data_IF_105876412882
#
_entry.id   IF_105876412882
#
_cell.length_a   1.000
_cell.length_b   1.000
_cell.length_c   1.000
_cell.angle_alpha   90.00
_cell.angle_beta   90.00
_cell.angle_gamma   90.00
#
_symmetry.space_group_name_H-M   'P 1'
#
loop_
_entity.id
_entity.type
_entity.pdbx_description
1 polymer ?
#
# COMPACT_ATOMS: atom_id res chain seq x y z
N UNK A 1 21.35 -36.29 -15.30
CA UNK A 1 20.82 -34.81 -15.10
C UNK A 1 19.49 -34.64 -14.73
N UNK A 2 19.48 -34.03 -13.02
CA UNK A 2 18.05 -34.04 -12.93
C UNK A 2 17.24 -33.01 -13.69
N UNK A 3 16.36 -32.98 -14.24
CA UNK A 3 15.31 -31.99 -14.37
C UNK A 3 14.43 -31.57 -13.21
N UNK A 4 15.00 -30.21 -12.85
CA UNK A 4 14.94 -29.07 -11.67
C UNK A 4 13.71 -28.43 -12.28
N UNK A 5 12.97 -28.95 -13.03
CA UNK A 5 11.47 -28.02 -13.20
C UNK A 5 11.49 -27.52 -11.82
N UNK A 6 11.48 -26.04 -11.79
CA UNK A 6 10.99 -25.56 -10.37
C UNK A 6 9.68 -24.95 -10.71
N UNK A 7 8.64 -24.53 -8.90
CA UNK A 7 8.00 -24.07 -9.01
C UNK A 7 8.06 -22.67 -8.28
N UNK A 8 7.34 -21.51 -8.78
CA UNK A 8 7.54 -20.54 -8.63
C UNK A 8 5.98 -19.45 -8.02
N UNK A 9 5.66 -19.72 -6.96
CA UNK A 9 4.79 -19.05 -6.55
C UNK A 9 4.92 -17.33 -6.81
N UNK A 10 3.58 -16.70 -7.40
CA UNK A 10 3.47 -15.78 -7.62
C UNK A 10 2.59 -14.64 -7.26
N UNK A 11 2.98 -13.84 -6.76
CA UNK A 11 1.83 -13.44 -5.66
C UNK A 11 1.21 -11.73 -5.93
N UNK A 12 0.09 -10.97 -5.79
CA UNK A 12 -0.04 -9.94 -5.87
C UNK A 12 -0.16 -8.74 -4.82
N UNK A 13 -0.27 -7.89 -4.60
CA UNK A 13 -0.52 -6.95 -3.71
C UNK A 13 -1.42 -7.43 -3.08
N UNK A 14 -2.39 -7.95 -3.37
CA UNK A 14 -4.02 -8.28 -2.81
C UNK A 14 -4.17 -9.68 -2.25
N UNK A 15 -2.82 -10.18 -2.22
CA UNK A 15 -2.50 -11.83 -2.10
C UNK A 15 -3.01 -12.59 -2.57
N UNK A 16 -3.93 -12.54 -3.46
CA UNK A 16 -4.09 -13.84 -4.80
C UNK A 16 -3.06 -14.36 -5.29
N UNK A 17 -2.78 -15.72 -5.57
CA UNK A 17 -1.58 -16.39 -5.87
C UNK A 17 -1.86 -17.19 -6.93
N UNK A 18 -0.70 -17.43 -7.83
CA UNK A 18 -0.94 -18.27 -9.18
C UNK A 18 0.71 -19.02 -8.70
N UNK A 19 0.92 -20.27 -9.73
CA UNK A 19 1.88 -21.06 -9.87
C UNK A 19 1.92 -21.05 -11.51
N UNK A 20 4.09 -20.32 -11.52
CA UNK A 20 4.18 -20.76 -12.91
C UNK A 20 5.66 -21.68 -12.41
N UNK A 21 5.69 -22.45 -13.88
CA UNK A 21 6.87 -23.42 -13.83
C UNK A 21 7.97 -23.00 -14.00
N UNK A 22 8.84 -22.99 -14.26
CA UNK A 22 10.38 -22.74 -14.75
C UNK A 22 10.78 -24.05 -15.55
N UNK A 23 11.19 -23.41 -17.12
CA UNK A 23 11.56 -24.09 -18.28
C UNK A 23 12.36 -25.37 -17.48
N UNK A 24 12.85 -26.54 -18.36
CA UNK A 24 13.99 -27.19 -18.11
C UNK A 24 15.61 -26.38 -18.11
N UNK A 25 15.76 -25.47 -18.75
CA UNK A 25 16.87 -24.64 -18.32
C UNK A 25 16.86 -23.36 -17.22
N UNK A 26 15.61 -23.17 -16.49
CA UNK A 26 15.65 -22.85 -14.93
C UNK A 26 15.07 -20.95 -15.82
N UNK A 27 14.34 -20.89 -16.76
CA UNK A 27 14.10 -19.63 -17.26
C UNK A 27 11.98 -19.96 -16.94
N UNK A 28 11.50 -19.00 -16.73
CA UNK A 28 9.92 -18.32 -16.40
C UNK A 28 9.96 -17.43 -17.19
N UNK A 29 8.63 -17.24 -17.68
CA UNK A 29 7.83 -16.07 -18.10
C UNK A 29 6.71 -15.86 -17.25
N UNK A 30 6.17 -14.46 -17.27
CA UNK A 30 4.86 -14.39 -16.39
C UNK A 30 4.13 -13.33 -17.36
N UNK A 31 3.11 -14.10 -18.20
CA UNK A 31 2.18 -13.54 -19.40
C UNK A 31 1.81 -12.66 -18.96
N UNK A 32 1.70 -11.27 -20.17
CA UNK A 32 0.32 -10.46 -19.59
C UNK A 32 -0.70 -10.60 -18.61
N UNK A 33 -1.49 -11.55 -19.18
CA UNK A 33 -2.83 -12.03 -18.50
C UNK A 33 -2.37 -12.38 -17.45
N UNK A 34 -1.57 -13.23 -16.79
CA UNK A 34 -1.29 -13.09 -15.41
C UNK A 34 -1.11 -12.07 -14.15
N UNK A 35 -0.33 -11.30 -15.11
CA UNK A 35 0.14 -9.93 -14.52
C UNK A 35 -1.31 -8.80 -14.28
N UNK A 36 -2.05 -9.00 -15.47
CA UNK A 36 -3.26 -8.12 -15.30
C UNK A 36 -4.15 -9.01 -14.05
N UNK A 37 -4.29 -10.24 -14.00
CA UNK A 37 -5.35 -11.14 -12.72
C UNK A 37 -4.51 -10.77 -11.34
N UNK A 38 -2.96 -10.27 -11.74
CA UNK A 38 -2.17 -9.59 -10.18
C UNK A 38 -1.88 -8.15 -9.93
N UNK A 39 -3.04 -7.76 -10.67
CA UNK A 39 -3.12 -6.15 -10.98
C UNK A 39 -2.90 -5.58 -9.05
N UNK A 40 -2.18 -4.41 -9.02
CA UNK A 40 -2.17 -3.70 -7.73
C UNK A 40 -1.07 -3.47 -7.55
N UNK A 41 -0.29 -3.09 -8.05
CA UNK A 41 1.16 -2.85 -7.51
C UNK A 41 2.48 -3.82 -8.25
N UNK A 42 2.47 -4.41 -6.97
CA UNK A 42 3.77 -5.26 -7.01
C UNK A 42 3.51 -6.54 -6.90
N UNK A 43 4.18 -7.17 -7.78
CA UNK A 43 4.31 -9.05 -7.38
C UNK A 43 5.55 -9.17 -6.85
N UNK A 44 5.09 -10.72 -6.19
CA UNK A 44 5.97 -11.35 -5.34
C UNK A 44 6.34 -12.90 -5.58
N UNK A 45 7.43 -12.79 -5.79
CA UNK A 45 7.69 -14.31 -6.56
C UNK A 45 8.77 -15.36 -5.27
N UNK A 46 8.17 -16.18 -4.97
CA UNK A 46 8.61 -17.26 -4.25
C UNK A 46 9.10 -18.65 -4.86
N UNK A 47 10.16 -18.88 -4.90
CA UNK A 47 10.68 -20.19 -5.14
C UNK A 47 10.11 -21.44 -4.02
N UNK A 48 9.27 -22.51 -5.00
CA UNK A 48 9.08 -23.23 -3.79
C UNK A 48 9.94 -24.47 -3.19
N UNK A 49 11.47 -24.53 -3.48
CA UNK A 49 12.45 -25.43 -3.17
C UNK A 49 12.65 -25.36 -1.66
N UNK A 50 13.32 -26.65 -1.46
CA UNK A 50 13.84 -26.51 0.22
C UNK A 50 14.78 -26.29 0.76
N UNK A 51 14.59 -25.59 1.59
CA UNK A 51 14.85 -24.52 2.64
C UNK A 51 16.48 -24.06 2.50
N UNK A 52 17.35 -24.93 2.59
CA UNK A 52 18.99 -24.28 2.51
C UNK A 52 19.41 -23.65 1.63
N UNK A 53 19.23 -24.03 0.28
CA UNK A 53 19.91 -23.24 -1.21
C UNK A 53 18.60 -23.00 -2.15
N UNK A 54 18.10 -22.13 -1.60
CA UNK A 54 16.98 -21.62 -2.75
C UNK A 54 17.63 -20.82 -3.98
N UNK A 55 17.32 -21.24 -4.80
CA UNK A 55 17.42 -20.75 -6.19
C UNK A 55 17.38 -19.38 -6.15
N UNK A 56 18.03 -18.37 -6.60
CA UNK A 56 18.75 -16.80 -6.18
C UNK A 56 17.63 -16.56 -8.02
N UNK A 57 16.38 -15.85 -7.81
CA UNK A 57 15.83 -15.53 -8.87
C UNK A 57 16.46 -14.19 -9.31
N UNK A 58 16.68 -14.27 -10.83
CA UNK A 58 17.35 -12.74 -11.46
C UNK A 58 16.07 -12.36 -12.06
N UNK A 59 15.45 -10.81 -11.76
CA UNK A 59 14.79 -10.31 -12.46
C UNK A 59 14.98 -9.67 -13.40
N UNK A 60 14.41 -9.57 -14.94
CA UNK A 60 14.44 -8.47 -15.71
C UNK A 60 13.74 -7.88 -15.40
N UNK A 61 13.59 -6.51 -15.33
CA UNK A 61 12.51 -5.41 -15.19
C UNK A 61 12.58 -4.55 -16.54
N UNK A 62 10.88 -5.10 -17.55
CA UNK A 62 10.99 -4.14 -18.44
C UNK A 62 10.18 -2.95 -18.25
N UNK A 63 9.95 -2.34 -17.33
CA UNK A 63 9.85 -1.03 -16.72
C UNK A 63 10.49 -0.31 -16.50
N UNK A 64 11.95 -0.25 -16.44
CA UNK A 64 13.12 0.70 -16.72
C UNK A 64 13.28 1.19 -17.98
N UNK A 65 13.66 0.09 -18.58
CA UNK A 65 13.71 0.35 -20.18
C UNK A 65 12.55 0.87 -20.84
N UNK A 66 11.15 0.49 -20.79
CA UNK A 66 10.15 1.12 -21.30
C UNK A 66 10.32 2.68 -20.65
N UNK A 67 10.54 2.98 -18.93
CA UNK A 67 10.30 4.20 -18.93
C UNK A 67 11.63 5.08 -19.25
N UNK A 68 12.92 4.58 -19.42
CA UNK A 68 13.72 5.38 -20.44
C UNK A 68 13.54 6.06 -21.51
N UNK A 69 12.84 4.95 -22.63
CA UNK A 69 12.10 4.91 -23.53
C UNK A 69 11.34 6.42 -23.34
N UNK A 70 10.09 5.90 -22.56
CA UNK A 70 9.57 7.48 -22.56
C UNK A 70 9.63 8.44 -22.02
N UNK A 71 10.44 8.76 -21.32
CA UNK A 71 11.51 10.08 -21.26
C UNK A 71 11.97 10.43 -22.77
N UNK A 72 12.25 9.79 -23.44
CA UNK A 72 13.24 10.31 -24.68
C UNK A 72 11.49 10.66 -25.41
N UNK A 73 10.43 10.37 -25.66
CA UNK A 73 9.71 10.17 -26.76
C UNK A 73 8.87 11.80 -26.08
N UNK A 74 8.74 12.54 -27.23
CA UNK A 74 7.99 14.01 -27.53
C UNK A 74 6.27 13.26 -27.10
N UNK A 75 5.76 14.29 -26.18
CA UNK A 75 4.71 13.81 -25.19
C UNK A 75 4.20 14.83 -26.21
N UNK A 76 3.05 14.56 -27.67
CA UNK A 76 2.10 15.00 -28.24
C UNK A 76 0.98 14.66 -27.15
N UNK A 77 0.54 15.75 -26.14
CA UNK A 77 -0.90 15.81 -26.04
C UNK A 77 -1.73 16.19 -27.37
N UNK A 78 -2.75 15.99 -27.30
CA UNK A 78 -3.82 16.48 -28.31
C UNK A 78 -3.85 18.09 -27.85
N UNK A 79 -3.39 19.06 -29.03
CA UNK A 79 -3.16 20.63 -29.02
C UNK A 79 -4.99 21.33 -28.49
N UNK A 80 -5.09 21.47 -27.29
CA UNK A 80 -6.18 22.27 -26.99
C UNK A 80 -6.09 23.57 -27.47
N UNK A 81 -6.84 24.47 -28.26
CA UNK A 81 -6.45 25.42 -28.91
C UNK A 81 -7.38 26.56 -27.52
N UNK A 82 -6.64 26.75 -26.75
CA UNK A 82 -7.34 27.50 -25.61
C UNK A 82 -8.16 29.13 -26.37
N UNK A 83 -7.99 29.04 -27.34
CA UNK A 83 -8.23 30.42 -27.53
C UNK A 83 -10.13 30.03 -28.01
N UNK A 84 -10.53 28.69 -28.34
CA UNK A 84 -11.74 28.26 -27.87
C UNK A 84 -12.25 28.21 -26.61
N UNK A 85 -11.72 27.95 -25.59
CA UNK A 85 -12.06 28.60 -24.03
C UNK A 85 -12.14 29.84 -24.00
N UNK A 86 -13.41 29.81 -24.16
CA UNK A 86 -13.88 31.48 -23.83
C UNK A 86 -13.71 31.67 -22.07
N UNK A 87 -12.76 32.14 -22.06
CA UNK A 87 -11.91 32.12 -20.31
C UNK A 87 -12.93 33.71 -19.92
N UNK A 88 -13.99 33.65 -20.07
CA UNK A 88 -14.83 34.34 -18.43
C UNK A 88 -14.23 33.47 -17.61
N UNK A 89 -13.34 33.58 -16.89
CA UNK A 89 -12.83 33.71 -15.74
C UNK A 89 -13.79 33.92 -14.43
N UNK A 90 -15.30 33.95 -14.73
CA UNK A 90 -15.95 33.55 -13.91
C UNK A 90 -14.90 33.49 -12.12
N UNK A 91 -14.93 34.79 -11.52
CA UNK A 91 -14.03 34.96 -10.33
C UNK A 91 -15.18 34.12 -9.30
N UNK A 92 -15.15 32.65 -9.10
CA UNK A 92 -15.79 32.00 -7.79
C UNK A 92 -15.31 32.62 -6.95
N UNK A 93 -16.45 33.63 -6.45
CA UNK A 93 -16.61 33.59 -4.93
C UNK A 93 -16.69 32.29 -4.28
N UNK A 94 -16.60 32.25 -2.79
CA UNK A 94 -16.99 30.59 -2.35
C UNK A 94 -18.36 30.43 -2.12
N UNK A 95 -19.06 30.12 -2.79
CA UNK A 95 -20.28 29.84 -2.56
C UNK A 95 -20.74 28.92 -1.15
N UNK A 96 -20.73 29.43 0.04
CA UNK A 96 -21.06 29.16 1.32
C UNK A 96 -22.67 28.89 1.01
N UNK A 97 -22.54 27.57 1.35
CA UNK A 97 -24.00 26.60 1.50
C UNK A 97 -24.50 27.02 2.48
N UNK A 98 -26.19 27.45 2.73
CA UNK A 98 -26.88 27.55 4.09
C UNK A 98 -27.25 27.01 4.95
N UNK A 99 -26.27 25.66 4.95
CA UNK A 99 -25.41 24.86 6.00
C UNK A 99 -24.58 25.11 6.97
N UNK A 100 -23.40 26.11 6.13
CA UNK A 100 -22.43 26.61 6.70
C UNK A 100 -20.90 25.29 6.30
N UNK A 101 -21.52 24.50 5.24
CA UNK A 101 -20.25 23.74 4.99
C UNK A 101 -19.23 24.28 4.10
N UNK A 102 -18.01 24.55 4.53
CA UNK A 102 -17.01 24.71 3.50
C UNK A 102 -16.60 24.12 2.48
N UNK A 103 -16.68 24.78 1.19
CA UNK A 103 -16.26 24.61 0.06
C UNK A 103 -14.57 24.05 -0.03
N UNK A 104 -14.12 23.02 0.52
CA UNK A 104 -12.42 22.63 0.49
C UNK A 104 -12.35 22.66 -0.45
N UNK A 105 -10.68 23.55 -0.70
CA UNK A 105 -10.06 24.29 -2.12
C UNK A 105 -9.56 22.37 -2.46
N UNK A 106 -9.44 22.75 -3.52
CA UNK A 106 -8.89 21.56 -4.31
C UNK A 106 -8.23 20.29 -3.47
N UNK A 107 -8.31 18.82 -2.93
CA UNK A 107 -7.37 18.29 -2.60
C UNK A 107 -6.17 18.15 -3.23
N UNK A 108 -5.37 18.71 -2.96
CA UNK A 108 -3.89 18.70 -3.65
C UNK A 108 -3.13 17.33 -2.48
N UNK A 109 -3.25 16.47 -3.16
CA UNK A 109 -2.57 14.59 -2.39
C UNK A 109 -1.29 15.40 -2.20
N UNK A 110 -0.90 16.07 -1.57
CA UNK A 110 0.71 16.17 -1.31
C UNK A 110 0.78 15.04 0.30
N UNK A 111 0.62 13.99 -0.09
CA UNK A 111 1.38 12.71 1.01
C UNK A 111 2.49 13.09 1.43
N UNK A 112 2.07 13.76 2.54
CA UNK A 112 3.63 13.45 4.11
C UNK A 112 3.27 12.19 4.03
N UNK A 113 3.55 11.45 3.82
CA UNK A 113 3.56 10.05 4.20
C UNK A 113 5.42 9.70 4.74
N UNK A 114 5.20 9.46 6.17
CA UNK A 114 6.32 9.37 6.97
C UNK A 114 6.69 7.94 7.02
N UNK A 115 5.87 6.83 6.21
CA UNK A 115 5.90 5.65 5.59
C UNK A 115 5.52 5.83 4.47
N UNK A 116 6.22 5.25 3.54
CA UNK A 116 5.82 4.84 1.93
C UNK A 116 4.40 4.01 2.19
N UNK A 117 3.54 4.35 1.28
CA UNK A 117 2.29 3.23 0.71
C UNK A 117 3.24 1.78 0.60
N UNK A 118 2.18 0.97 1.51
CA UNK A 118 2.38 -0.23 1.66
C UNK A 118 1.13 -1.10 1.50
N UNK A 119 1.14 -2.14 0.32
CA UNK A 119 0.28 -3.10 0.27
C UNK A 119 0.31 -4.10 1.64
N UNK A 120 -1.22 -4.81 1.08
CA UNK A 120 -1.80 -5.55 1.88
C UNK A 120 -0.49 -6.52 2.07
N UNK A 121 -0.04 -7.46 0.80
CA UNK A 121 0.68 -8.28 0.97
C UNK A 121 1.82 -8.26 2.00
N UNK A 122 2.62 -6.95 1.80
CA UNK A 122 3.84 -6.43 2.73
C UNK A 122 3.35 -6.44 4.32
N UNK A 123 1.98 -6.10 4.32
CA UNK A 123 1.47 -5.33 5.85
C UNK A 123 1.27 -6.63 6.61
N UNK A 124 0.71 -8.23 5.64
CA UNK A 124 0.79 -9.64 6.13
C UNK A 124 1.72 -10.16 6.64
N UNK A 125 3.03 -9.92 6.13
CA UNK A 125 4.47 -10.11 5.86
C UNK A 125 5.05 -9.48 7.36
N UNK A 126 4.63 -7.96 7.77
CA UNK A 126 5.31 -7.72 8.83
C UNK A 126 4.00 -8.02 10.06
N UNK A 127 3.03 -8.38 10.31
CA UNK A 127 2.38 -8.72 11.13
C UNK A 127 2.58 -10.20 11.25
N UNK A 128 3.08 -11.16 10.58
CA UNK A 128 3.83 -12.78 10.90
C UNK A 128 5.52 -12.36 11.63
N UNK A 129 6.05 -11.10 10.77
CA UNK A 129 7.37 -11.23 11.34
C UNK A 129 7.49 -10.48 13.43
N UNK A 130 6.42 -9.71 12.81
CA UNK A 130 6.34 -9.46 14.87
C UNK A 130 5.78 -11.03 15.68
N UNK A 131 5.40 -11.84 14.92
CA UNK A 131 4.97 -12.84 15.82
C UNK A 131 6.26 -13.83 16.19
N UNK A 132 7.40 -13.69 15.56
CA UNK A 132 8.36 -14.40 15.99
C UNK A 132 9.07 -13.88 17.38
N UNK A 133 9.34 -14.75 18.34
CA UNK A 133 9.70 -14.65 19.80
C UNK A 133 10.75 -14.08 19.61
N UNK A 134 11.04 -12.42 19.51
CA UNK A 134 12.40 -11.68 20.07
C UNK A 134 11.57 -11.02 21.92
N UNK A 135 11.11 -10.07 21.67
CA UNK A 135 11.05 -9.58 23.02
C UNK A 135 9.51 -9.94 23.51
N UNK A 136 9.49 -9.90 24.83
CA UNK A 136 8.23 -10.86 25.81
C UNK A 136 8.57 -10.35 26.84
N UNK A 137 7.04 -10.66 27.82
CA UNK A 137 6.64 -9.50 28.86
C UNK A 137 6.86 -11.17 29.71
N UNK A 138 7.95 -10.72 30.95
CA UNK A 138 8.00 -11.34 31.84
C UNK A 138 6.58 -11.37 32.74
N UNK A 139 6.88 -12.30 33.66
CA UNK A 139 5.88 -12.47 34.94
C UNK A 139 5.73 -10.94 35.47
N UNK A 140 6.86 -10.73 35.89
CA UNK A 140 7.10 -8.89 36.84
C UNK A 140 6.60 -8.01 35.92
N UNK A 141 5.61 -8.24 34.75
CA UNK A 141 5.50 -7.16 33.52
C UNK A 141 6.41 -6.62 33.34
N UNK A 142 7.49 -6.45 33.05
CA UNK A 142 8.89 -6.38 32.53
C UNK A 142 9.25 -6.45 30.56
N UNK A 143 9.29 -5.91 29.56
CA UNK A 143 9.68 -6.12 28.91
C UNK A 143 11.15 -6.28 28.57
N UNK A 144 11.50 -7.39 28.34
CA UNK A 144 12.87 -8.51 27.97
C UNK A 144 13.33 -8.37 26.55
N UNK A 145 14.50 -8.47 26.60
CA UNK A 145 14.86 -8.70 24.77
C UNK A 145 14.38 -8.04 23.38
N UNK A 146 14.08 -6.19 24.01
CA UNK A 146 13.39 -5.20 22.89
C UNK A 146 14.78 -4.53 22.90
N UNK A 147 15.59 -4.54 23.77
CA UNK A 147 16.99 -3.45 23.70
C UNK A 147 17.91 -3.96 24.28
N UNK A 148 19.30 -3.88 24.04
CA UNK A 148 20.72 -4.32 24.03
C UNK A 148 20.63 -4.07 26.11
N UNK A 149 20.93 -5.01 27.06
CA UNK A 149 21.23 -5.09 28.21
C UNK A 149 20.44 -3.97 29.03
N UNK A 150 19.04 -4.21 28.44
CA UNK A 150 17.89 -4.07 29.29
C UNK A 150 17.24 -5.68 29.30
N UNK A 151 17.55 -6.23 30.09
CA UNK A 151 17.07 -7.40 30.53
C UNK A 151 17.61 -8.02 31.96
N UNK A 152 16.62 -8.61 32.18
CA UNK A 152 16.83 -8.88 34.29
C UNK A 152 16.25 -9.91 34.29
N UNK A 153 17.40 -11.17 34.47
CA UNK A 153 17.33 -12.12 35.05
C UNK A 153 17.59 -13.55 33.96
N UNK A 154 17.25 -12.94 32.85
CA UNK A 154 17.03 -13.72 31.68
C UNK A 154 18.04 -13.78 30.69
N UNK A 155 18.83 -12.89 30.32
CA UNK A 155 20.07 -13.08 29.23
C UNK A 155 21.16 -13.39 30.21
N UNK A 156 21.34 -14.67 30.01
CA UNK A 156 23.40 -15.55 30.14
C UNK A 156 24.08 -14.53 29.85
N UNK A 157 23.99 -13.20 29.26
CA UNK A 157 25.11 -12.36 28.42
C UNK A 157 25.68 -11.52 29.43
N UNK A 158 24.03 -10.63 30.40
CA UNK A 158 24.15 -9.67 31.06
C UNK A 158 23.92 -10.07 32.70
N UNK A 159 23.19 -11.39 32.80
CA UNK A 159 23.09 -11.71 34.33
C UNK A 159 23.54 -13.06 34.39
N UNK A 160 24.85 -12.91 35.97
CA UNK A 160 25.43 -13.92 36.11
C UNK A 160 24.76 -15.04 36.66
N UNK A 161 23.37 -15.15 36.89
CA UNK A 161 22.57 -16.33 37.09
C UNK A 161 21.18 -16.36 36.18
N UNK A 162 21.61 -16.26 34.76
CA UNK A 162 20.13 -16.60 34.18
C UNK A 162 19.16 -17.37 34.78
N UNK A 163 17.97 -17.16 34.80
CA UNK A 163 16.70 -18.01 34.86
C UNK A 163 16.38 -17.77 33.62
N UNK A 164 15.70 -19.53 33.25
CA UNK A 164 14.75 -18.85 32.32
C UNK A 164 13.21 -18.41 32.59
N UNK A 165 12.70 -18.08 31.27
CA UNK A 165 11.37 -17.12 31.66
C UNK A 165 10.31 -18.46 31.97
N UNK A 166 9.54 -18.33 32.80
CA UNK A 166 8.58 -19.57 33.19
C UNK A 166 7.43 -19.27 31.96
N UNK A 167 6.98 -18.16 31.79
CA UNK A 167 5.80 -17.68 30.93
C UNK A 167 6.51 -16.61 30.04
N UNK A 168 6.53 -16.73 28.76
CA UNK A 168 6.90 -15.66 27.84
C UNK A 168 5.53 -15.32 27.11
N UNK A 169 4.59 -14.42 27.19
CA UNK A 169 3.89 -13.34 27.11
C UNK A 169 4.05 -12.55 26.32
N UNK A 170 3.59 -12.69 24.73
CA UNK A 170 3.69 -11.57 23.71
C UNK A 170 3.63 -10.28 24.09
N UNK A 171 4.04 -9.22 23.81
CA UNK A 171 4.23 -7.71 24.13
C UNK A 171 2.79 -7.61 23.20
N UNK A 172 2.22 -6.37 23.73
CA UNK A 172 0.97 -5.57 23.63
C UNK A 172 0.72 -4.50 22.52
N UNK A 173 1.11 -4.30 21.08
CA UNK A 173 1.23 -2.99 20.15
C UNK A 173 1.11 -1.92 21.00
N UNK A 174 1.34 -0.85 21.53
CA UNK A 174 0.80 0.32 21.90
C UNK A 174 0.62 0.79 23.39
N UNK A 175 1.28 -0.74 23.98
CA UNK A 175 1.12 -0.40 25.31
C UNK A 175 2.36 -0.46 26.37
N UNK A 176 2.44 0.36 27.32
CA UNK A 176 3.56 0.87 27.87
C UNK A 176 3.90 -0.50 29.02
N UNK A 177 5.25 -0.49 28.70
CA UNK A 177 5.76 -1.42 29.43
C UNK A 177 7.37 -1.01 30.33
N UNK A 178 7.77 -1.46 30.74
CA UNK A 178 9.46 -1.01 31.65
C UNK A 178 10.06 -2.01 31.35
N UNK A 179 11.15 -1.42 31.05
CA UNK A 179 12.83 -1.41 30.75
C UNK A 179 13.64 -0.84 32.06
N UNK A 180 14.24 -2.32 32.32
CA UNK A 180 15.17 -2.54 33.58
C UNK A 180 16.79 -2.80 32.86
N UNK A 181 17.36 -1.79 33.13
CA UNK A 181 19.30 -1.69 32.76
C UNK A 181 19.52 -2.28 33.95
N UNK A 182 19.92 -3.40 34.74
CA UNK A 182 20.37 -4.14 35.89
C UNK A 182 21.83 -3.73 35.81
N UNK A 183 22.74 -3.16 36.65
CA UNK A 183 23.69 -3.36 37.72
C UNK A 183 23.99 -4.22 38.36
N UNK A 184 24.79 -5.59 37.87
CA UNK A 184 24.71 -6.81 39.00
C UNK A 184 26.27 -6.73 39.44
N UNK A 185 25.93 -6.85 40.82
CA UNK A 185 27.03 -6.71 42.06
C UNK A 185 28.05 -7.59 42.29
N UNK A 186 26.65 -8.99 42.01
CA UNK A 186 27.36 -10.56 42.32
C UNK A 186 25.99 -11.90 42.26
N UNK A 187 26.54 -12.83 43.09
CA UNK A 187 25.46 -13.71 43.35
C UNK A 187 25.63 -13.81 44.95
N UNK A 188 24.32 -14.12 45.61
CA UNK A 188 24.11 -14.27 47.23
C UNK A 188 23.43 -15.38 47.66
N UNK A 189 23.75 -16.62 48.05
CA UNK A 189 22.61 -17.53 48.23
C UNK A 189 21.26 -17.89 46.68
N UNK A 190 22.40 -18.24 46.04
CA UNK A 190 21.39 -18.39 44.55
C UNK A 190 20.72 -17.32 43.59
N UNK A 191 20.27 -16.02 44.45
CA UNK A 191 19.90 -14.66 43.56
C UNK A 191 21.09 -13.93 43.59
N UNK A 192 20.76 -13.16 42.49
CA UNK A 192 21.81 -12.16 41.53
C UNK A 192 20.87 -10.66 41.87
N UNK A 193 21.95 -10.35 43.16
CA UNK A 193 21.43 -8.60 43.29
C UNK A 193 22.14 -7.44 42.24
N UNK A 194 21.24 -6.77 42.27
CA UNK A 194 21.58 -5.76 41.07
C UNK A 194 20.53 -4.67 41.23
N UNK A 195 21.48 -3.58 41.29
CA UNK A 195 20.93 -1.77 40.93
C UNK A 195 20.62 -1.74 39.97
N UNK A 196 19.27 -1.02 39.74
CA UNK A 196 19.06 -0.59 38.43
C UNK A 196 19.96 0.67 38.19
N UNK A 197 20.51 0.58 36.96
CA UNK A 197 21.30 1.43 36.76
C UNK A 197 19.96 2.77 35.65
N UNK A 198 19.44 2.16 35.55
CA UNK A 198 18.36 2.88 34.22
C UNK A 198 17.10 1.91 33.85
N UNK A 199 16.28 3.19 34.32
CA UNK A 199 14.78 2.20 34.28
C UNK A 199 14.19 3.35 33.35
N UNK A 200 13.09 2.78 32.42
CA UNK A 200 12.49 3.82 31.23
C UNK A 200 11.18 2.72 31.33
N UNK A 201 9.62 3.86 30.66
CA UNK A 201 8.91 3.30 30.31
C UNK A 201 8.35 3.35 28.91
N UNK A 202 8.32 2.28 27.69
CA UNK A 202 8.38 3.25 26.65
C UNK A 202 6.95 2.25 26.30
N UNK A 203 6.37 2.82 25.38
CA UNK A 203 5.49 2.13 24.48
C UNK A 203 5.62 1.31 23.39
N UNK A 204 5.83 0.00 23.37
CA UNK A 204 5.84 -1.24 22.64
C UNK A 204 5.20 -0.94 20.94
N UNK A 205 5.99 -0.61 20.28
CA UNK A 205 5.62 -0.73 18.92
C UNK A 205 5.97 -1.88 17.76
N UNK A 206 6.51 -2.66 18.10
CA UNK A 206 6.97 -4.01 17.72
C UNK A 206 8.13 -3.95 16.87
N UNK A 207 8.95 -4.32 16.27
CA UNK A 207 10.28 -4.82 15.53
C UNK A 207 9.91 -3.50 14.35
N UNK A 208 10.52 -2.73 14.08
CA UNK A 208 10.34 -2.13 12.43
C UNK A 208 11.21 -2.97 11.58
N UNK A 209 10.58 -3.58 11.24
CA UNK A 209 11.28 -4.47 9.81
C UNK A 209 11.75 -3.81 8.31
N UNK A 210 12.63 -3.72 7.91
CA UNK A 210 12.49 -2.69 6.41
C UNK A 210 11.64 -4.12 5.34
N UNK A 211 11.52 -3.57 3.80
CA UNK A 211 10.78 -4.29 2.84
C UNK A 211 11.20 -5.42 3.08
N UNK A 212 12.77 -4.85 2.56
CA UNK A 212 14.27 -5.81 2.18
C UNK A 212 14.10 -7.00 3.24
N UNK A 213 14.23 -6.75 4.67
CA UNK A 213 13.90 -7.41 5.49
C UNK A 213 13.52 -8.65 5.76
N UNK A 214 12.07 -8.18 5.26
CA UNK A 214 10.66 -9.31 5.25
C UNK A 214 11.16 -10.00 4.06
N UNK A 215 11.31 -9.60 2.80
CA UNK A 215 11.01 -9.99 1.37
C UNK A 215 12.67 -11.43 1.94
N UNK A 216 14.07 -10.67 2.52
CA UNK A 216 14.59 -11.92 2.50
C UNK A 216 14.61 -12.58 3.78
N UNK A 217 13.68 -12.78 4.78
CA UNK A 217 13.11 -13.32 5.60
C UNK A 217 12.38 -14.80 5.42
N UNK A 218 11.28 -14.37 4.28
CA UNK A 218 10.35 -14.98 3.52
C UNK A 218 10.40 -15.59 2.31
N UNK A 219 12.42 -15.56 1.80
CA UNK A 219 12.96 -15.73 0.77
C UNK A 219 11.94 -15.48 -0.66
N UNK A 220 11.67 -14.01 -0.47
CA UNK A 220 10.92 -13.18 -1.54
C UNK A 220 11.71 -12.12 -2.41
N UNK A 221 11.23 -12.28 -3.86
CA UNK A 221 11.55 -11.19 -4.61
C UNK A 221 10.41 -10.66 -5.22
N UNK A 222 10.83 -8.85 -5.12
CA UNK A 222 9.40 -8.51 -5.44
C UNK A 222 10.11 -7.62 -6.47
N UNK A 223 8.76 -7.19 -8.18
CA UNK A 223 9.06 -6.30 -9.35
C UNK A 223 7.58 -5.70 -9.31
N UNK A 224 7.72 -4.61 -9.79
CA UNK A 224 6.49 -4.32 -10.54
C UNK A 224 5.28 -4.77 -11.49
N UNK A 225 4.10 -4.95 -10.86
CA UNK A 225 3.29 -5.76 -12.00
C UNK A 225 2.61 -4.26 -12.59
N UNK A 226 1.09 -4.65 -12.78
CA UNK A 226 0.23 -3.85 -13.79
C UNK A 226 0.16 -2.94 -12.38
N UNK A 227 -0.26 -2.22 -13.31
CA UNK A 227 -0.85 -0.84 -12.73
C UNK A 227 -2.47 -1.00 -12.64
N UNK A 228 -3.38 -1.55 -11.42
CA UNK A 228 -4.39 -1.77 -11.02
C UNK A 228 -4.87 -0.47 -11.87
N UNK A 229 -6.34 -0.77 -12.24
CA UNK A 229 -7.05 0.39 -12.68
C UNK A 229 -7.68 1.00 -11.28
N UNK A 230 -8.12 2.36 -10.93
CA UNK A 230 -8.52 3.17 -10.10
C UNK A 230 -9.88 3.31 -10.19
N UNK A 231 -10.63 2.84 -9.30
CA UNK A 231 -11.75 2.66 -8.94
C UNK A 231 -12.06 3.91 -8.10
N UNK A 232 -13.34 5.15 -8.95
CA UNK A 232 -13.24 5.94 -8.31
C UNK A 232 -14.32 5.97 -7.58
N UNK A 233 -15.21 6.40 -6.64
CA UNK A 233 -16.23 6.26 -6.21
C UNK A 233 -17.08 6.07 -6.36
N UNK A 234 -18.22 5.76 -6.68
CA UNK A 234 -19.61 6.09 -7.08
C UNK A 234 -20.31 5.45 -6.17
N UNK A 235 -21.38 6.37 -5.57
CA UNK A 235 -22.05 6.74 -4.40
C UNK A 235 -23.53 5.20 -5.12
N UNK A 236 -23.72 4.33 -3.91
CA UNK A 236 -24.75 3.32 -4.28
C UNK A 236 -25.77 3.61 -4.10
N UNK A 237 -27.26 2.89 -4.54
CA UNK A 237 -28.57 3.19 -4.16
C UNK A 237 -28.88 3.66 -2.53
N UNK A 238 -28.29 3.35 -1.76
CA UNK A 238 -28.48 3.40 -0.59
C UNK A 238 -28.13 4.76 -0.05
N UNK A 239 -27.30 4.84 -0.21
CA UNK A 239 -26.33 6.24 -0.32
C UNK A 239 -26.74 7.37 -0.68
N UNK A 240 -27.71 7.24 -1.74
CA UNK A 240 -28.51 8.68 -2.50
C UNK A 240 -29.69 8.05 -1.72
N UNK A 241 -30.13 7.27 -1.22
CA UNK A 241 -31.07 7.49 0.22
C UNK A 241 -30.92 8.36 1.56
N UNK A 242 -29.66 8.82 1.77
CA UNK A 242 -29.16 9.62 2.60
C UNK A 242 -29.82 11.02 2.73
N UNK A 243 -30.15 11.37 3.99
CA UNK A 243 -30.41 12.55 4.06
C UNK A 243 -29.38 13.42 3.89
N UNK A 244 -28.18 13.32 3.77
CA UNK A 244 -26.67 14.24 3.81
C UNK A 244 -26.91 14.45 2.46
N UNK A 245 -26.26 15.72 2.15
CA UNK A 245 -26.19 16.40 0.72
C UNK A 245 -24.74 15.70 0.16
N UNK A 246 -25.13 15.42 -1.22
CA UNK A 246 -23.81 14.62 -1.80
C UNK A 246 -22.90 15.79 -2.45
N UNK A 247 -21.69 16.25 -1.23
CA UNK A 247 -20.92 17.20 -2.10
C UNK A 247 -19.68 16.72 -3.29
N UNK A 248 -19.90 15.89 -3.81
CA UNK A 248 -18.49 15.26 -5.00
C UNK A 248 -18.43 16.40 -5.86
N UNK A 249 -17.08 16.72 -5.89
CA UNK A 249 -17.10 17.69 -7.22
C UNK A 249 -16.50 16.82 -8.43
N UNK A 250 -16.26 15.56 -8.55
CA UNK A 250 -16.05 14.13 -8.97
C UNK A 250 -17.01 13.42 -9.61
N UNK A 251 -17.96 13.18 -10.58
CA UNK A 251 -19.30 12.91 -11.07
C UNK A 251 -18.89 11.57 -11.59
N UNK A 252 -18.50 11.74 -12.37
CA UNK A 252 -17.65 10.39 -13.16
C UNK A 252 -16.35 10.42 -13.49
N UNK A 253 -15.69 9.14 -13.74
CA UNK A 253 -14.10 8.55 -13.93
C UNK A 253 -14.44 7.48 -14.59
N UNK A 254 -14.16 7.42 -16.20
CA UNK A 254 -14.48 6.00 -16.44
C UNK A 254 -13.06 5.90 -17.51
N UNK A 255 -12.35 5.19 -17.52
CA UNK A 255 -11.32 5.36 -18.64
C UNK A 255 -11.56 4.64 -19.50
N UNK A 256 -12.67 3.55 -19.11
CA UNK A 256 -12.57 2.33 -20.63
C UNK A 256 -14.17 2.61 -21.12
N UNK A 257 -14.30 3.05 -21.77
CA UNK A 257 -15.45 3.33 -22.47
C UNK A 257 -15.20 2.75 -24.01
N UNK A 258 -15.56 2.39 -24.13
CA UNK A 258 -16.00 1.35 -25.24
C UNK A 258 -17.29 1.63 -26.26
N UNK A 259 -17.12 2.03 -27.31
CA UNK A 259 -18.05 2.40 -28.02
C UNK A 259 -19.17 0.98 -28.89
N UNK A 260 -19.86 1.04 -29.37
CA UNK A 260 -20.99 -0.44 -30.15
C UNK A 260 -20.46 -0.15 -31.63
N UNK A 261 -20.82 -1.04 -32.40
CA UNK A 261 -20.42 -1.24 -33.38
C UNK A 261 -21.18 0.21 -34.54
N UNK A 262 -21.06 1.24 -33.77
CA UNK A 262 -22.43 2.27 -34.32
C UNK A 262 -21.31 3.41 -34.26
N UNK A 263 -20.76 3.19 -33.18
CA UNK A 263 -19.51 4.28 -32.40
C UNK A 263 -19.73 5.33 -31.63
N UNK A 264 -20.83 4.67 -30.96
CA UNK A 264 -21.93 5.09 -30.47
C UNK A 264 -21.88 4.42 -28.59
N UNK A 265 -21.31 5.65 -27.45
CA UNK A 265 -21.11 4.94 -26.10
C UNK A 265 -22.30 5.97 -25.24
N UNK A 266 -23.17 5.45 -24.04
CA UNK A 266 -23.54 5.99 -23.51
C UNK A 266 -23.53 5.55 -21.85
N UNK A 267 -23.27 7.00 -21.19
CA UNK A 267 -22.43 6.99 -20.08
C UNK A 267 -23.89 7.47 -18.91
N UNK A 268 -23.99 7.17 -17.84
CA UNK A 268 -25.07 7.08 -16.91
C UNK A 268 -24.56 7.33 -15.33
N UNK A 269 -24.40 8.46 -14.77
CA UNK A 269 -23.74 9.06 -13.32
C UNK A 269 -24.66 9.42 -12.98
N UNK A 270 -24.62 9.31 -11.50
CA UNK A 270 -24.95 10.01 -9.79
C UNK A 270 -24.75 11.37 -10.37
N UNK A 271 -25.71 12.71 -10.18
CA UNK A 271 -25.63 14.01 -9.94
C UNK A 271 -25.00 14.71 -8.53
N UNK A 272 -24.03 15.34 -8.50
CA UNK A 272 -23.74 16.12 -6.73
C UNK A 272 -25.23 16.98 -6.20
N UNK A 273 -25.32 17.18 -5.22
CA UNK A 273 -26.08 18.44 -4.79
C UNK A 273 -25.91 19.76 -4.76
N UNK A 274 -23.98 19.77 -5.16
CA UNK A 274 -23.87 21.50 -5.33
C UNK A 274 -24.39 21.93 -6.43
N UNK A 275 -24.80 23.26 -6.12
CA UNK A 275 -25.34 24.43 -6.92
C UNK A 275 -23.97 24.75 -7.71
N UNK A 276 -23.43 24.28 -8.61
CA UNK A 276 -22.39 24.64 -9.36
C UNK A 276 -22.44 24.07 -10.84
N UNK A 277 -21.55 24.93 -12.12
CA UNK A 277 -21.50 24.26 -13.48
C UNK A 277 -20.09 23.31 -13.40
N UNK A 278 -20.57 21.98 -13.78
CA UNK A 278 -19.66 20.49 -14.01
C UNK A 278 -19.13 20.56 -15.69
N UNK A 279 -17.68 20.24 -15.68
CA UNK A 279 -17.26 20.36 -16.93
C UNK A 279 -17.03 18.38 -17.56
N UNK A 280 -17.65 18.34 -18.17
CA UNK A 280 -17.31 16.47 -18.99
C UNK A 280 -16.69 16.95 -20.26
N UNK A 281 -14.94 15.89 -19.81
CA UNK A 281 -13.94 16.05 -20.88
C UNK A 281 -13.86 14.56 -21.02
N UNK A 282 -14.19 14.11 -22.08
CA UNK A 282 -13.73 12.70 -22.82
C UNK A 282 -12.61 13.00 -23.69
N UNK A 283 -11.67 11.85 -23.56
CA UNK A 283 -10.29 11.61 -24.53
C UNK A 283 -10.55 10.46 -25.04
N UNK A 284 -9.94 10.07 -26.23
CA UNK A 284 -10.73 8.54 -27.26
C UNK A 284 -9.40 8.39 -27.99
N UNK A 285 -9.37 7.18 -28.32
CA UNK A 285 -8.38 6.28 -29.36
C UNK A 285 -9.38 5.68 -30.39
N UNK A 286 -8.75 5.99 -31.82
CA UNK A 286 -10.06 5.59 -32.37
C UNK A 286 -9.15 4.32 -33.05
N UNK A 287 -9.85 3.07 -34.15
CA UNK A 287 -9.57 1.97 -34.28
C UNK A 287 -8.03 2.45 -35.23
N UNK A 288 -8.23 3.23 -36.33
CA UNK A 288 -7.13 3.82 -36.84
C UNK A 288 -5.80 4.56 -35.85
N UNK A 289 -5.99 4.96 -34.91
CA UNK A 289 -5.01 5.17 -33.96
C UNK A 289 -5.27 6.94 -33.67
N UNK A 290 -6.19 7.88 -34.32
CA UNK A 290 -6.83 8.84 -34.38
C UNK A 290 -7.21 9.51 -32.83
N UNK A 291 -6.55 10.43 -32.38
CA UNK A 291 -7.17 10.70 -31.08
C UNK A 291 -7.85 11.73 -31.08
N UNK A 292 -9.43 11.71 -30.17
CA UNK A 292 -10.31 12.36 -29.86
C UNK A 292 -10.33 13.01 -28.78
N UNK A 293 -11.12 14.52 -28.81
CA UNK A 293 -11.48 15.14 -27.31
C UNK A 293 -12.60 15.52 -27.61
N UNK A 294 -13.55 15.65 -26.38
CA UNK A 294 -14.59 16.48 -26.62
C UNK A 294 -14.92 16.68 -25.01
N UNK A 295 -15.44 17.85 -25.24
CA UNK A 295 -15.70 18.63 -23.42
C UNK A 295 -16.97 19.48 -23.95
N UNK A 296 -17.73 19.05 -22.56
CA UNK A 296 -19.31 19.31 -22.53
C UNK A 296 -19.70 20.38 -21.20
N UNK A 297 -20.14 21.00 -20.88
CA UNK A 297 -20.47 21.69 -19.85
C UNK A 297 -22.22 21.71 -19.22
N UNK A 298 -22.48 21.23 -18.04
CA UNK A 298 -23.51 21.41 -17.25
C UNK A 298 -23.68 22.18 -15.85
N UNK A 299 -24.96 22.46 -15.97
CA UNK A 299 -25.23 23.07 -14.32
C UNK A 299 -26.19 22.29 -13.55
N UNK A 300 -25.78 22.62 -12.65
CA UNK A 300 -26.86 21.83 -11.17
C UNK A 300 -27.08 22.76 -10.61
N UNK A 301 -28.65 23.07 -10.28
CA UNK A 301 -29.56 23.69 -9.60
C UNK A 301 -30.26 23.26 -8.70
N UNK A 302 -30.21 23.50 -7.40
CA UNK A 302 -31.24 23.03 -6.44
C UNK A 302 -31.98 24.15 -6.14
N UNK A 303 -33.21 23.53 -6.61
CA UNK A 303 -33.95 24.76 -5.94
C UNK A 303 -34.31 24.52 -4.56
N UNK A 304 -34.44 25.74 -3.57
CA UNK A 304 -34.23 25.51 -2.19
C UNK A 304 -36.26 25.53 -1.79
N UNK A 305 -36.22 24.56 -1.49
CA UNK A 305 -38.17 24.76 -0.75
C UNK A 305 -37.87 25.50 0.52
#
# INVERSE_FOLDING_TARGET
>A
MRNTEQLIQVSGADENSTFVWADSTGYFSIEPDLLDQLRGGYIYLKPMLTKDKGPKLNIKDPFTDINDIRKNKKRYHPFIDAGRISSKLLEREPLINQFGAVLLDEVSVTAKSVRPFRDKFMGRLDSLAQRDYGPYVCEHGHLENYREGYTVHHDPRYCPCPEEPKERNPPVIGKAYRLIKPKYHGQKGGYCWFTVEHEMTIIYQGPEYTDEELLKMNNLWRTKGYYGAREFYMPDDIEMLSSLPDVRNTLLWDPLVITDEKGEASLSFRCSDINTGFVGRIEGLADDGLLGVAECEFRVMRQLQ
#
